data_IF_514498258963
#
_entry.id   IF_514498258963
#
_cell.length_a   1.000
_cell.length_b   1.000
_cell.length_c   1.000
_cell.angle_alpha   90.00
_cell.angle_beta   90.00
_cell.angle_gamma   90.00
#
_symmetry.space_group_name_H-M   'P 1'
#
loop_
_entity.id
_entity.type
_entity.pdbx_description
1 polymer ?
#
# COMPACT_ATOMS: atom_id res chain seq x y z
N UNK A 1 9.87 -2.37 -16.56
CA UNK A 1 8.02 -2.28 -16.40
C UNK A 1 8.26 -1.47 -15.09
N UNK A 2 6.87 -1.10 -14.87
CA UNK A 2 6.82 0.00 -13.72
C UNK A 2 6.58 -0.23 -12.39
N UNK A 3 7.00 -0.29 -11.22
CA UNK A 3 6.84 -1.38 -10.24
C UNK A 3 5.85 -0.25 -9.23
N UNK A 4 4.72 -1.57 -8.92
CA UNK A 4 3.24 -0.82 -7.89
C UNK A 4 3.25 -1.96 -6.66
N UNK A 5 3.24 -1.29 -5.85
CA UNK A 5 3.37 -1.86 -4.44
C UNK A 5 2.34 -1.35 -3.53
N UNK A 6 0.78 -2.44 -3.21
CA UNK A 6 0.22 -1.92 -2.59
C UNK A 6 1.09 -2.18 -0.86
N UNK A 7 0.97 -1.11 -0.10
CA UNK A 7 1.40 -1.18 1.54
C UNK A 7 0.09 -1.25 1.93
N UNK A 8 -0.22 -2.08 2.91
CA UNK A 8 -1.51 -2.47 3.79
C UNK A 8 -1.18 -2.72 5.27
N UNK A 9 -2.04 -2.46 6.18
CA UNK A 9 -1.76 -3.00 7.15
C UNK A 9 -2.93 -4.17 7.38
N UNK A 10 -2.92 -4.97 8.61
CA UNK A 10 -3.71 -5.62 9.20
C UNK A 10 -5.01 -5.23 9.91
N UNK A 11 -6.02 -5.94 9.84
CA UNK A 11 -7.53 -5.57 10.40
C UNK A 11 -8.21 -4.30 9.98
N UNK A 12 -7.68 -3.49 8.94
CA UNK A 12 -7.81 -2.46 7.95
C UNK A 12 -9.07 -2.04 7.15
N UNK A 13 -10.06 -2.07 7.48
CA UNK A 13 -11.33 -2.36 6.73
C UNK A 13 -10.98 -1.47 5.32
N UNK A 14 -10.35 -0.29 4.95
CA UNK A 14 -9.69 0.57 3.95
C UNK A 14 -8.64 -0.55 3.09
N UNK A 15 -7.94 -0.90 3.73
CA UNK A 15 -6.61 -1.98 2.92
C UNK A 15 -7.22 -3.12 2.48
N UNK A 16 -8.26 -4.09 2.82
CA UNK A 16 -9.64 -5.09 2.34
C UNK A 16 -10.05 -4.41 1.14
N UNK A 17 -10.77 -3.55 1.57
CA UNK A 17 -11.60 -2.63 0.55
C UNK A 17 -10.31 -2.56 -1.20
N UNK A 18 -9.33 -2.01 -0.38
CA UNK A 18 -8.34 -1.53 -1.67
C UNK A 18 -7.99 -3.00 -2.96
N UNK A 19 -7.40 -4.21 -1.49
CA UNK A 19 -7.00 -5.49 -1.74
C UNK A 19 -7.69 -6.47 -3.29
N UNK A 20 -9.70 -5.82 -2.82
CA UNK A 20 -10.15 -6.60 -3.67
C UNK A 20 -10.72 -5.61 -4.64
N UNK A 21 -10.41 -4.37 -4.83
CA UNK A 21 -10.37 -3.40 -6.44
C UNK A 21 -9.15 -3.80 -7.02
N UNK A 22 -7.88 -4.33 -6.57
CA UNK A 22 -6.90 -5.18 -6.79
C UNK A 22 -6.87 -6.63 -7.74
N UNK A 23 -8.15 -7.88 -6.94
CA UNK A 23 -8.68 -8.42 -7.14
C UNK A 23 -8.12 -9.29 -8.95
N UNK A 24 -7.42 -9.80 -9.23
CA UNK A 24 -7.12 -10.49 -10.15
C UNK A 24 -6.18 -9.28 -11.25
N UNK A 25 -5.15 -8.33 -10.58
CA UNK A 25 -3.93 -7.28 -10.60
C UNK A 25 -3.12 -8.21 -10.83
N UNK A 26 -2.09 -8.88 -11.69
CA UNK A 26 -0.62 -9.31 -11.48
C UNK A 26 0.41 -8.12 -11.48
N UNK A 27 -0.33 -7.19 -11.79
CA UNK A 27 1.01 -6.11 -12.15
C UNK A 27 1.07 -5.33 -10.81
N UNK A 28 0.54 -5.68 -9.51
CA UNK A 28 0.52 -5.06 -8.61
C UNK A 28 1.12 -5.98 -6.79
N UNK A 29 2.37 -5.64 -6.49
CA UNK A 29 2.69 -6.39 -5.90
C UNK A 29 1.74 -5.94 -3.90
N UNK A 30 1.59 -6.84 -3.17
CA UNK A 30 0.90 -6.72 -2.20
C UNK A 30 1.43 -7.03 -0.79
N UNK A 31 2.08 -5.84 -0.01
CA UNK A 31 2.72 -6.07 1.24
C UNK A 31 1.49 -5.82 2.63
N UNK A 32 1.62 -6.77 3.54
CA UNK A 32 0.64 -6.69 4.59
C UNK A 32 1.37 -6.52 5.75
N UNK A 33 1.85 -5.66 6.47
CA UNK A 33 2.05 -5.50 7.70
C UNK A 33 1.22 -5.31 8.85
N UNK A 34 1.61 -6.04 10.23
CA UNK A 34 0.93 -5.41 11.22
C UNK A 34 0.33 -4.17 11.62
N UNK A 35 -0.80 -4.03 12.40
CA UNK A 35 -1.56 -2.87 12.41
C UNK A 35 -1.14 -2.36 13.86
N UNK A 36 -0.20 -3.06 14.60
CA UNK A 36 0.36 -2.25 15.61
C UNK A 36 2.14 -2.08 15.60
N UNK A 37 2.14 -1.09 15.12
CA UNK A 37 3.87 -0.51 14.57
C UNK A 37 4.80 -1.22 15.94
N UNK A 38 4.51 -1.31 16.74
CA UNK A 38 5.81 -2.09 17.66
C UNK A 38 5.81 -3.73 17.74
N UNK A 39 4.68 -4.09 16.70
CA UNK A 39 5.09 -5.61 16.26
C UNK A 39 5.79 -5.79 14.62
N UNK A 40 6.20 -4.47 14.51
CA UNK A 40 6.68 -4.48 13.55
C UNK A 40 8.47 -4.89 13.41
N UNK A 41 9.05 -6.12 13.21
CA UNK A 41 10.72 -6.44 12.61
C UNK A 41 11.42 -5.42 11.73
N UNK A 42 12.32 -5.61 11.84
CA UNK A 42 13.50 -4.77 11.33
C UNK A 42 13.16 -4.50 9.99
N UNK A 43 13.09 -5.51 9.48
CA UNK A 43 13.19 -6.10 8.19
C UNK A 43 11.61 -5.28 7.15
N UNK A 44 10.64 -5.30 8.11
CA UNK A 44 9.49 -4.29 7.70
C UNK A 44 9.66 -3.22 7.91
N UNK A 45 10.15 -2.67 9.15
CA UNK A 45 10.61 -1.13 9.17
C UNK A 45 11.63 -0.59 7.79
N UNK A 46 12.84 -1.45 7.75
CA UNK A 46 13.42 -0.86 6.01
C UNK A 46 12.51 -1.10 5.03
N UNK A 47 12.01 -1.90 4.81
CA UNK A 47 11.32 -2.07 3.75
C UNK A 47 10.14 -1.09 3.52
N UNK A 48 9.57 -0.79 4.34
CA UNK A 48 8.64 0.67 4.59
C UNK A 48 9.46 2.18 4.61
N UNK A 49 10.55 1.98 4.79
CA UNK A 49 11.78 3.12 4.76
C UNK A 49 12.21 3.53 3.11
N UNK A 50 12.83 2.38 2.69
CA UNK A 50 13.01 2.12 1.51
C UNK A 50 12.28 2.93 0.36
N UNK A 51 10.53 2.36 0.87
CA UNK A 51 10.12 3.48 -0.29
C UNK A 51 9.91 4.28 0.41
N UNK A 52 9.94 4.76 1.62
CA UNK A 52 9.21 6.12 2.29
C UNK A 52 8.06 6.00 2.45
N UNK A 53 7.90 4.95 2.49
CA UNK A 53 6.24 4.68 3.51
C UNK A 53 5.48 4.69 4.55
N UNK A 54 6.58 4.44 5.74
CA UNK A 54 6.64 3.89 7.04
C UNK A 54 6.20 5.29 7.96
N UNK A 55 6.41 6.33 7.63
CA UNK A 55 5.79 7.91 8.42
C UNK A 55 4.04 7.89 7.79
N UNK A 56 3.62 7.82 6.83
CA UNK A 56 2.67 8.01 5.90
C UNK A 56 1.84 6.77 6.32
N UNK A 57 2.13 5.65 6.39
CA UNK A 57 1.43 4.43 7.39
C UNK A 57 1.17 4.61 8.52
N UNK A 58 1.76 5.26 9.28
CA UNK A 58 1.85 5.62 10.97
C UNK A 58 0.15 6.23 10.87
N UNK A 59 -0.14 7.14 9.74
CA UNK A 59 -1.05 8.29 9.58
C UNK A 59 -2.08 7.76 9.20
N UNK A 60 -1.87 6.98 7.87
CA UNK A 60 -3.12 6.38 6.94
C UNK A 60 -2.70 5.12 6.23
N UNK A 61 -3.50 4.23 5.90
CA UNK A 61 -3.52 3.10 5.28
C UNK A 61 -4.56 2.76 4.11
N UNK A 62 -4.77 2.18 3.15
CA UNK A 62 -3.23 1.79 2.20
C UNK A 62 -2.74 2.65 1.98
N UNK A 63 -1.97 2.72 1.25
CA UNK A 63 -0.86 3.50 0.33
C UNK A 63 -0.15 2.56 -0.77
N UNK A 64 -0.85 2.84 -1.97
CA UNK A 64 0.15 2.51 -3.74
C UNK A 64 1.35 3.17 -3.65
N UNK A 65 2.27 2.92 -3.87
CA UNK A 65 3.04 2.74 -4.12
C UNK A 65 3.60 2.75 -5.80
N UNK A 66 3.94 3.52 -6.39
CA UNK A 66 4.35 3.78 -8.20
C UNK A 66 5.91 4.04 -8.60
N UNK A 67 6.45 3.58 -8.55
CA UNK A 67 7.91 4.11 -9.25
C UNK A 67 8.28 5.21 -8.49
N UNK A 68 8.52 5.38 -7.32
CA UNK A 68 8.17 6.30 -6.16
C UNK A 68 7.35 6.99 -6.75
N UNK A 69 6.48 7.55 -6.59
CA UNK A 69 5.05 8.12 -6.40
C UNK A 69 4.00 7.40 -5.46
N UNK A 70 3.74 8.09 -4.11
CA UNK A 70 2.60 7.48 -3.28
C UNK A 70 1.17 7.91 -3.54
N UNK A 71 0.21 7.04 -3.42
CA UNK A 71 -1.29 7.42 -3.72
C UNK A 71 -1.72 6.61 -2.47
N UNK A 72 -2.17 7.85 -1.68
CA UNK A 72 -2.00 7.46 0.13
C UNK A 72 -3.85 7.29 0.23
N UNK A 73 -4.11 6.57 0.84
CA UNK A 73 -5.83 6.38 0.95
C UNK A 73 -6.38 5.82 -0.10
N UNK A 74 -7.43 5.33 -0.03
CA UNK A 74 -8.33 4.22 -0.26
C UNK A 74 -9.22 5.16 -1.55
N UNK A 75 -9.37 6.59 -1.27
CA UNK A 75 -10.30 7.13 -2.28
C UNK A 75 -9.33 7.30 -3.38
N UNK A 76 -7.51 8.26 -2.87
CA UNK A 76 -7.14 8.33 -4.07
C UNK A 76 -6.20 7.26 -4.75
N UNK A 77 -6.16 5.92 -3.92
CA UNK A 77 -5.67 5.05 -5.16
C UNK A 77 -7.03 4.47 -5.90
N UNK A 78 -8.36 4.43 -5.44
CA UNK A 78 -9.13 4.11 -6.26
C UNK A 78 -9.66 5.12 -7.55
N UNK A 79 -8.95 6.20 -7.00
CA UNK A 79 -9.13 6.92 -8.64
C UNK A 79 -7.84 6.98 -9.13
N UNK A 80 -6.72 6.76 -8.45
CA UNK A 80 -5.73 6.40 -9.80
C UNK A 80 -5.88 4.98 -10.26
N UNK A 81 -6.51 3.97 -9.90
CA UNK A 81 -7.03 2.80 -10.50
C UNK A 81 -8.03 3.02 -11.71
N UNK A 82 -8.97 3.90 -11.81
CA UNK A 82 -9.81 4.02 -12.44
C UNK A 82 -9.24 5.00 -13.71
N UNK A 83 -8.51 5.93 -13.21
CA UNK A 83 -7.68 6.71 -14.73
C UNK A 83 -6.66 5.80 -15.11
N UNK A 84 -6.18 4.72 -14.75
CA UNK A 84 -5.11 4.13 -15.06
C UNK A 84 -5.87 2.20 -15.44
N UNK A 85 -6.97 2.13 -15.98
CA UNK A 85 -7.40 0.89 -16.26
C UNK A 85 -6.93 1.38 -17.81
N UNK A 86 -6.33 0.27 -18.07
CA UNK A 86 -6.33 -0.94 -18.91
C UNK A 86 -7.22 -1.07 -19.70
#
# INVERSE_FOLDING_TARGET
MVEKILFSLENCMKCVQTKQLLNGREDVSIVTFPHDFSDWDKTQLNDASDHMVLEDLQKTAPILWVDGEKHIGYLRIRKWLQDHKL
#
